data_IF_253949941332
#
_entry.id   IF_253949941332
#
_cell.length_a   1.000
_cell.length_b   1.000
_cell.length_c   1.000
_cell.angle_alpha   90.00
_cell.angle_beta   90.00
_cell.angle_gamma   90.00
#
_symmetry.space_group_name_H-M   'P 1'
#
loop_
_entity.id
_entity.type
_entity.pdbx_description
1 polymer ?
#
# COMPACT_ATOMS: atom_id res chain seq x y z
N UNK A 1 56.54 49.47 -0.90
CA UNK A 1 56.78 47.94 -2.12
C UNK A 1 56.24 47.05 -1.74
N UNK A 2 54.90 46.48 -2.10
CA UNK A 2 54.29 45.08 -2.65
C UNK A 2 53.07 44.41 -1.00
N UNK A 3 52.50 44.70 -1.26
CA UNK A 3 50.92 44.13 -1.41
C UNK A 3 50.99 42.66 -1.50
N UNK A 4 49.95 42.32 -0.62
CA UNK A 4 49.58 41.07 -1.24
C UNK A 4 47.75 41.25 -0.07
N UNK A 5 46.84 41.69 -1.20
CA UNK A 5 45.81 41.22 -0.96
C UNK A 5 45.38 40.24 -1.40
N UNK A 6 44.90 39.18 -0.30
CA UNK A 6 44.06 37.59 -0.83
C UNK A 6 42.91 38.15 -0.75
N UNK A 7 41.84 38.24 -1.05
CA UNK A 7 40.40 38.31 -1.54
C UNK A 7 40.01 36.61 -1.29
N UNK A 8 39.73 35.74 0.05
CA UNK A 8 39.53 34.40 0.12
C UNK A 8 37.87 34.57 -0.65
N UNK A 9 37.23 34.16 -1.53
CA UNK A 9 36.13 34.26 -1.72
C UNK A 9 35.92 32.11 -1.19
N UNK A 10 34.86 32.94 -0.07
CA UNK A 10 34.10 31.67 0.50
C UNK A 10 33.20 30.76 -0.42
N UNK A 11 33.44 30.12 -1.18
CA UNK A 11 32.69 28.97 -2.48
C UNK A 11 31.88 28.07 -0.86
N UNK A 12 30.68 28.50 -0.83
CA UNK A 12 29.25 27.79 -0.17
C UNK A 12 29.62 26.47 -0.99
N UNK A 13 29.69 25.42 -0.66
CA UNK A 13 29.73 24.17 -0.93
C UNK A 13 28.16 23.91 -0.21
N UNK A 14 27.35 24.12 -1.54
CA UNK A 14 25.45 23.72 -1.15
C UNK A 14 26.12 22.15 -0.85
N UNK A 15 25.69 21.93 0.54
CA UNK A 15 25.36 20.58 0.64
C UNK A 15 24.29 19.38 0.58
N UNK A 16 24.64 18.79 -0.31
CA UNK A 16 23.87 18.22 -1.06
C UNK A 16 23.16 17.13 -0.33
N UNK A 17 21.95 17.28 0.42
CA UNK A 17 21.35 16.73 1.78
C UNK A 17 21.43 15.20 0.47
N UNK A 18 22.17 14.28 1.29
CA UNK A 18 22.15 12.48 1.11
C UNK A 18 21.05 12.46 2.02
N UNK A 19 19.87 12.03 0.93
CA UNK A 19 18.58 10.72 1.51
C UNK A 19 18.80 10.21 2.39
N UNK A 20 18.34 9.49 3.12
CA UNK A 20 18.95 8.51 3.84
C UNK A 20 18.23 7.57 3.43
N UNK A 21 18.73 6.32 3.08
CA UNK A 21 18.24 4.99 2.22
C UNK A 21 17.05 5.02 3.08
N UNK A 22 15.46 4.71 1.97
CA UNK A 22 14.21 4.90 2.73
C UNK A 22 14.32 3.49 3.73
N UNK A 23 13.54 2.83 4.26
CA UNK A 23 13.34 1.99 5.09
C UNK A 23 13.29 0.95 4.01
N UNK A 24 13.84 -0.48 3.84
CA UNK A 24 13.83 -1.72 3.11
C UNK A 24 12.96 -2.61 3.13
N UNK A 25 11.88 -2.12 3.52
CA UNK A 25 10.18 -2.53 3.48
C UNK A 25 9.19 -1.80 3.46
N UNK A 26 8.04 -2.31 2.90
CA UNK A 26 6.92 -0.66 2.92
C UNK A 26 6.62 -1.14 4.44
N UNK A 27 5.92 0.08 4.57
CA UNK A 27 4.89 -0.05 6.08
C UNK A 27 3.61 -1.00 5.47
N UNK A 28 3.37 -2.11 6.40
CA UNK A 28 2.30 -3.11 5.45
C UNK A 28 0.74 -2.59 6.70
N UNK A 29 1.07 -1.98 7.54
CA UNK A 29 -0.39 -0.86 8.18
C UNK A 29 -0.62 -0.05 7.52
N UNK A 30 -1.91 0.40 6.98
CA UNK A 30 -1.89 1.80 6.45
C UNK A 30 -1.97 2.99 7.40
N UNK A 31 -1.02 4.16 7.28
CA UNK A 31 -1.24 4.80 7.77
C UNK A 31 -2.27 6.04 8.12
N UNK A 32 -3.14 5.50 6.65
CA UNK A 32 -4.47 6.63 6.19
C UNK A 32 -5.96 5.47 5.66
N UNK A 33 -6.58 6.39 5.82
CA UNK A 33 -7.92 5.53 4.96
C UNK A 33 -7.18 5.68 3.32
N UNK A 34 -7.65 4.90 2.39
CA UNK A 34 -7.77 4.80 1.36
C UNK A 34 -8.41 3.91 0.63
N UNK A 35 -9.52 4.16 -0.45
CA UNK A 35 -10.11 3.01 -1.31
C UNK A 35 -9.50 3.41 -2.95
N UNK A 36 -9.11 2.26 -3.40
CA UNK A 36 -8.43 1.85 -4.23
C UNK A 36 -9.14 0.73 -4.82
N UNK A 37 -9.51 1.18 -6.80
CA UNK A 37 -10.70 -0.11 -7.49
C UNK A 37 -9.54 -0.84 -7.92
N UNK A 38 -9.12 -2.00 -8.60
CA UNK A 38 -8.21 -3.10 -8.23
C UNK A 38 -8.47 -3.89 -9.63
N UNK A 39 -8.46 -4.14 -10.76
CA UNK A 39 -8.37 -5.25 -11.92
C UNK A 39 -7.93 -6.48 -11.38
N UNK A 40 -8.75 -7.42 -11.34
CA UNK A 40 -8.33 -8.82 -10.80
C UNK A 40 -8.29 -9.14 -12.71
N UNK A 41 -7.18 -9.99 -12.72
CA UNK A 41 -6.92 -10.77 -14.02
C UNK A 41 -6.65 -12.01 -13.34
N UNK A 42 -7.18 -13.26 -13.50
CA UNK A 42 -6.98 -14.62 -13.73
C UNK A 42 -6.76 -15.44 -15.00
N UNK A 43 -6.01 -16.50 -15.19
CA UNK A 43 -5.90 -17.10 -16.46
C UNK A 43 -7.04 -17.89 -16.63
N UNK A 44 -7.63 -18.03 -18.02
CA UNK A 44 -8.77 -18.65 -18.24
C UNK A 44 -10.16 -17.95 -17.16
N UNK A 45 -10.35 -16.85 -16.59
CA UNK A 45 -11.68 -16.22 -16.30
C UNK A 45 -11.58 -14.63 -16.96
N UNK A 46 -12.93 -14.29 -16.82
CA UNK A 46 -13.38 -12.48 -17.48
C UNK A 46 -12.60 -11.57 -16.21
N UNK A 47 -11.84 -10.77 -16.44
CA UNK A 47 -11.36 -10.03 -15.74
C UNK A 47 -12.82 -9.10 -14.41
N UNK A 48 -12.26 -9.25 -13.09
CA UNK A 48 -13.42 -8.58 -12.32
C UNK A 48 -12.59 -7.74 -11.81
N UNK A 49 -13.33 -6.41 -11.44
CA UNK A 49 -13.36 -5.30 -10.22
C UNK A 49 -13.66 -5.26 -9.03
N UNK A 50 -12.70 -5.03 -7.99
CA UNK A 50 -12.43 -4.87 -6.33
C UNK A 50 -12.59 -3.93 -5.68
N UNK A 51 -13.10 -3.06 -5.08
CA UNK A 51 -12.76 -1.81 -4.64
C UNK A 51 -12.34 -2.31 -3.48
N UNK A 52 -11.30 -2.20 -2.86
CA UNK A 52 -10.75 -2.12 -1.60
C UNK A 52 -10.49 -0.91 -0.81
N UNK A 53 -11.25 -0.92 0.63
CA UNK A 53 -11.03 0.36 1.39
C UNK A 53 -10.38 -0.02 2.75
N UNK A 54 -9.59 0.12 3.00
CA UNK A 54 -8.37 0.21 4.01
C UNK A 54 -8.84 1.37 4.99
N UNK A 55 -9.09 1.65 6.29
CA UNK A 55 -9.57 2.08 7.20
C UNK A 55 -7.59 2.40 7.91
N UNK A 56 -7.36 3.76 8.55
CA UNK A 56 -6.12 3.95 9.40
C UNK A 56 -5.78 2.86 10.13
N UNK A 57 -5.07 1.97 10.36
CA UNK A 57 -4.85 1.23 11.52
C UNK A 57 -4.83 -0.59 10.55
N UNK A 58 -5.64 -0.85 9.16
CA UNK A 58 -5.50 -1.69 8.57
C UNK A 58 -6.35 -2.91 9.19
N UNK A 59 -7.86 -2.14 9.81
CA UNK A 59 -8.89 -3.36 10.23
C UNK A 59 -9.61 -2.52 10.81
N UNK A 60 -11.14 -2.69 10.16
CA UNK A 60 -11.26 -3.73 9.60
C UNK A 60 -11.08 -3.30 7.78
N UNK A 61 -10.48 -4.30 7.39
CA UNK A 61 -10.34 -3.72 5.47
C UNK A 61 -12.30 -4.23 4.71
N UNK A 62 -12.63 -3.00 3.64
CA UNK A 62 -13.63 -3.57 3.14
C UNK A 62 -13.41 -3.92 2.07
N UNK A 63 -14.07 -5.01 0.83
CA UNK A 63 -13.68 -5.46 -0.28
C UNK A 63 -15.12 -5.14 -1.08
N UNK A 64 -15.43 -4.48 -1.52
CA UNK A 64 -16.70 -4.28 -2.55
C UNK A 64 -16.53 -5.27 -3.86
N UNK A 65 -17.56 -6.08 -3.79
CA UNK A 65 -17.71 -6.91 -5.46
C UNK A 65 -18.48 -5.85 -6.43
N UNK A 66 -18.28 -6.33 -7.44
CA UNK A 66 -19.11 -6.03 -8.41
C UNK A 66 -20.84 -6.18 -8.42
N UNK A 67 -21.27 -6.89 -7.74
CA UNK A 67 -23.07 -7.44 -7.69
C UNK A 67 -23.15 -6.68 -5.93
N UNK A 68 -23.16 -5.68 -5.49
CA UNK A 68 -23.16 -5.15 -4.33
C UNK A 68 -22.84 -5.89 -3.12
N UNK A 69 -22.35 -7.25 -2.95
CA UNK A 69 -21.60 -7.91 -2.00
C UNK A 69 -20.69 -7.34 -1.44
N UNK A 70 -20.24 -7.64 -0.59
CA UNK A 70 -18.83 -6.87 0.33
C UNK A 70 -18.62 -7.71 1.57
N UNK A 71 -16.94 -8.03 1.42
CA UNK A 71 -16.74 -8.66 2.64
C UNK A 71 -15.76 -7.57 3.91
N UNK A 72 -16.22 -7.87 4.78
CA UNK A 72 -15.42 -7.47 6.20
C UNK A 72 -14.46 -8.13 6.58
N UNK A 73 -13.39 -7.90 6.73
CA UNK A 73 -12.13 -8.32 7.25
C UNK A 73 -11.44 -8.00 8.21
N UNK A 74 -11.65 -8.60 9.59
CA UNK A 74 -10.95 -8.02 10.86
C UNK A 74 -9.72 -9.46 10.78
N UNK A 75 -8.90 -8.73 10.55
CA UNK A 75 -7.55 -9.85 10.81
C UNK A 75 -7.06 -9.67 12.49
N UNK A 76 -7.44 -8.83 13.27
CA UNK A 76 -6.89 -8.62 14.51
C UNK A 76 -7.87 -9.59 15.28
N UNK A 77 -8.98 -9.16 14.97
CA UNK A 77 -10.40 -10.10 15.52
C UNK A 77 -10.22 -11.94 14.81
N UNK A 78 -9.54 -12.14 13.65
CA UNK A 78 -9.94 -13.46 12.80
C UNK A 78 -11.37 -13.61 12.30
N UNK A 79 -12.13 -12.52 12.19
CA UNK A 79 -13.55 -12.73 11.22
C UNK A 79 -13.39 -11.77 10.04
N UNK A 80 -14.28 -12.54 9.35
CA UNK A 80 -14.89 -12.13 8.14
C UNK A 80 -16.14 -12.44 7.86
N UNK A 81 -16.90 -11.48 7.89
CA UNK A 81 -18.24 -11.15 7.16
C UNK A 81 -18.64 -10.90 6.16
N UNK A 82 -19.56 -11.52 5.36
CA UNK A 82 -19.96 -11.32 3.92
C UNK A 82 -20.94 -11.15 3.91
N UNK A 83 -21.18 -9.32 3.56
CA UNK A 83 -23.04 -9.12 3.73
C UNK A 83 -23.30 -9.07 2.19
N UNK A 84 -24.79 -9.52 1.80
CA UNK A 84 -25.40 -9.00 0.95
C UNK A 84 -27.08 -8.60 0.95
N UNK A 85 -26.52 -7.16 0.83
CA UNK A 85 -27.54 -6.46 1.38
C UNK A 85 -29.14 -6.48 0.55
N UNK A 86 -28.96 -6.98 -0.21
CA UNK A 86 -30.05 -7.26 -1.02
C UNK A 86 -30.74 -8.11 -0.35
N UNK A 87 -30.41 -9.45 0.22
CA UNK A 87 -31.46 -10.42 0.62
C UNK A 87 -30.85 -10.24 2.37
N UNK A 88 -30.41 -8.91 3.10
CA UNK A 88 -30.54 -8.64 4.45
C UNK A 88 -29.73 -9.73 5.25
N UNK A 89 -28.81 -10.44 4.01
CA UNK A 89 -28.01 -11.70 4.84
C UNK A 89 -26.57 -10.88 5.61
N UNK A 90 -26.21 -11.82 6.51
CA UNK A 90 -24.53 -11.55 7.05
C UNK A 90 -24.30 -12.82 7.60
N UNK A 91 -23.05 -13.30 6.47
CA UNK A 91 -22.37 -14.61 6.74
C UNK A 91 -21.16 -14.51 7.27
N UNK A 92 -21.13 -15.07 8.74
CA UNK A 92 -19.83 -15.04 9.50
C UNK A 92 -19.02 -16.30 9.04
N UNK A 93 -17.78 -15.79 9.05
CA UNK A 93 -17.18 -16.87 8.64
C UNK A 93 -15.55 -16.78 9.61
N UNK A 94 -15.14 -17.40 9.99
CA UNK A 94 -13.57 -17.56 10.68
C UNK A 94 -12.46 -16.95 9.53
N UNK A 95 -11.85 -16.00 9.21
CA UNK A 95 -10.55 -15.34 8.97
C UNK A 95 -9.73 -16.26 9.26
N UNK A 96 -9.32 -17.43 7.84
CA UNK A 96 -7.62 -17.69 7.75
C UNK A 96 -6.89 -17.27 6.84
N UNK A 97 -5.76 -16.29 7.01
CA UNK A 97 -4.65 -15.96 6.53
C UNK A 97 -4.38 -16.56 5.62
N UNK A 98 -4.57 -17.04 4.20
CA UNK A 98 -3.87 -18.09 3.13
C UNK A 98 -3.35 -16.76 1.65
N UNK A 99 -2.71 -17.85 1.59
CA UNK A 99 -2.17 -17.46 0.20
C UNK A 99 -2.95 -16.63 -0.84
N UNK A 100 -4.21 -16.87 -0.83
CA UNK A 100 -5.14 -16.39 -1.83
C UNK A 100 -6.03 -15.12 -1.48
N UNK A 101 -5.19 -14.26 -0.50
CA UNK A 101 -5.66 -12.91 0.15
C UNK A 101 -4.82 -11.78 -0.43
N UNK A 102 -4.60 -11.43 -1.54
CA UNK A 102 -4.17 -10.75 -2.79
C UNK A 102 -3.61 -9.47 -2.04
N UNK A 103 -4.67 -8.94 -1.25
CA UNK A 103 -4.70 -7.82 -0.69
C UNK A 103 -3.70 -7.44 0.49
N UNK A 104 -3.47 -8.68 1.35
CA UNK A 104 -2.56 -8.82 2.67
C UNK A 104 -1.30 -9.19 2.39
N UNK A 105 -0.38 -8.22 2.13
CA UNK A 105 0.65 -8.19 2.35
C UNK A 105 1.82 -8.51 3.83
N UNK A 106 2.31 -9.55 3.91
CA UNK A 106 3.02 -9.77 5.49
C UNK A 106 4.20 -9.83 5.35
N UNK A 107 4.78 -9.84 6.60
CA UNK A 107 6.27 -10.35 7.07
C UNK A 107 7.00 -11.05 6.64
N UNK A 108 6.48 -12.29 6.18
CA UNK A 108 7.28 -13.34 5.21
C UNK A 108 7.71 -13.27 3.90
N UNK A 109 6.74 -11.87 3.02
CA UNK A 109 6.98 -11.62 2.02
C UNK A 109 8.49 -11.12 1.47
N UNK A 110 9.05 -11.35 0.45
CA UNK A 110 10.27 -10.53 -0.22
C UNK A 110 9.49 -9.62 -0.68
N UNK A 111 10.31 -8.13 -0.44
CA UNK A 111 10.08 -6.51 -0.78
C UNK A 111 11.16 -6.26 -1.80
N UNK A 112 11.41 -6.00 -2.46
CA UNK A 112 12.57 -5.41 -3.61
C UNK A 112 11.60 -3.89 -4.19
N UNK A 113 12.79 -3.04 -3.30
CA UNK A 113 12.28 -1.61 -3.88
C UNK A 113 12.89 -1.18 -5.49
N UNK A 114 11.90 -0.78 -6.31
CA UNK A 114 11.76 -0.49 -7.60
C UNK A 114 12.08 1.34 -7.46
N UNK A 115 12.25 1.95 -8.65
CA UNK A 115 12.47 3.76 -8.59
C UNK A 115 10.79 4.08 -8.27
N UNK A 116 10.83 4.65 -7.99
CA UNK A 116 9.51 5.50 -7.69
C UNK A 116 9.27 5.89 -8.50
N UNK A 117 7.06 6.32 -8.44
CA UNK A 117 6.96 6.13 -9.58
C UNK A 117 5.26 6.86 -9.27
N UNK A 118 4.79 8.07 -10.13
CA UNK A 118 3.54 8.75 -9.67
C UNK A 118 2.18 7.83 -10.00
N UNK A 119 1.44 7.76 -8.84
CA UNK A 119 -0.26 7.12 -9.00
C UNK A 119 -0.70 8.10 -8.79
N UNK A 120 -1.93 8.11 -9.34
CA UNK A 120 -3.31 9.42 -9.04
C UNK A 120 -2.18 10.77 -8.66
N UNK A 121 -1.35 11.19 -9.38
CA UNK A 121 -0.56 12.71 -8.92
C UNK A 121 0.31 12.53 -7.75
N UNK A 122 0.33 11.18 -6.52
CA UNK A 122 1.29 10.93 -5.61
C UNK A 122 2.41 10.71 -5.87
N UNK A 123 3.69 11.13 -5.95
CA UNK A 123 4.85 10.38 -5.78
C UNK A 123 4.83 9.32 -4.77
N UNK A 124 4.82 7.48 -5.47
CA UNK A 124 5.27 6.40 -4.68
C UNK A 124 5.95 6.01 -4.48
N UNK A 125 6.46 5.14 -3.56
CA UNK A 125 7.48 4.23 -3.68
C UNK A 125 7.09 3.03 -4.33
N UNK A 126 7.67 2.43 -5.29
CA UNK A 126 7.20 0.62 -6.37
C UNK A 126 8.41 -0.17 -5.44
N UNK A 127 6.88 -0.73 -5.10
CA UNK A 127 7.76 -2.66 -4.35
C UNK A 127 6.83 -3.93 -5.14
N UNK A 128 8.26 -4.54 -5.83
CA UNK A 128 8.25 -5.67 -6.21
C UNK A 128 7.79 -6.64 -4.83
N UNK A 129 6.98 -7.78 -5.15
CA UNK A 129 6.32 -8.26 -4.16
C UNK A 129 6.62 -10.02 -4.27
N UNK A 130 7.16 -10.75 -3.93
CA UNK A 130 7.44 -12.19 -4.16
C UNK A 130 7.50 -12.95 -3.04
#
# INVERSE_FOLDING_TARGET
MRACLGLIMLATCGQAQAQSPGPDRPPLVPSREASVLYRLTKAGTVPSEVRVTTRAGGSPVRIDMEDRTYMLVDQAARTMSIVIPDEQTVLDLPFQAGPQTPFQLNDRMRFTRRSPDTVAGVRCTVWDVL
#
